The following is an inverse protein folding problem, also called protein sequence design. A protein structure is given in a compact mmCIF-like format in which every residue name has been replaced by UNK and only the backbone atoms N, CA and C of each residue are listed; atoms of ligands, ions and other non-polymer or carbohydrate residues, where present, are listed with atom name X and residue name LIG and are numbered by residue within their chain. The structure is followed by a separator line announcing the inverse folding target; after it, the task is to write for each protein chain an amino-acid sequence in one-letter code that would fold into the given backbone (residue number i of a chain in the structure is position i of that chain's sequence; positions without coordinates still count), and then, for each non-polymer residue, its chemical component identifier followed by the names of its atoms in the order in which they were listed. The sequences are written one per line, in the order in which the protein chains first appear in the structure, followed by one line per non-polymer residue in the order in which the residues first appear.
data_IF_094364719694
#
_entry.id   IF_094364719694
#
_cell.length_a   1.000
_cell.length_b   1.000
_cell.length_c   1.000
_cell.angle_alpha   90.00
_cell.angle_beta   90.00
_cell.angle_gamma   90.00
#
_symmetry.space_group_name_H-M   'P 1'
#
loop_
_entity.id
_entity.type
_entity.pdbx_description
1 polymer ?
#
# COMPACT_ATOMS: atom_id res chain seq x y z
N UNK A 1 14.68 -13.67 6.50
CA UNK A 1 15.74 -14.11 5.57
C UNK A 1 15.35 -15.31 4.89
N UNK A 2 15.97 -15.15 3.34
CA UNK A 2 15.02 -16.22 2.58
C UNK A 2 16.49 -17.56 2.07
N UNK A 3 16.63 -18.53 2.45
CA UNK A 3 17.49 -19.27 2.44
C UNK A 3 17.42 -20.36 1.11
N UNK A 4 18.02 -20.52 0.40
CA UNK A 4 17.77 -21.34 -0.76
C UNK A 4 18.94 -21.67 -1.02
N UNK A 5 19.13 -22.94 -1.65
CA UNK A 5 20.66 -23.71 -2.25
C UNK A 5 21.99 -23.38 -1.46
N UNK A 6 21.75 -23.48 -0.28
CA UNK A 6 22.93 -23.07 0.52
C UNK A 6 23.43 -21.66 0.77
N UNK A 7 22.43 -20.52 0.19
CA UNK A 7 22.42 -18.64 0.00
C UNK A 7 21.83 -18.42 0.39
N UNK A 8 21.67 -17.45 1.27
CA UNK A 8 21.23 -16.24 2.12
C UNK A 8 20.47 -15.04 1.34
N UNK A 9 19.40 -15.28 1.41
CA UNK A 9 19.17 -13.78 0.87
C UNK A 9 18.25 -12.93 1.27
N UNK A 10 18.75 -11.31 1.45
CA UNK A 10 17.80 -10.00 1.66
C UNK A 10 17.07 -9.97 0.94
N UNK A 11 15.77 -10.32 0.92
CA UNK A 11 14.25 -10.12 0.30
C UNK A 11 14.18 -7.96 0.33
N UNK A 12 14.32 -7.26 -0.28
CA UNK A 12 12.98 -6.18 -0.24
C UNK A 12 12.02 -6.16 -1.15
N UNK A 13 10.92 -5.96 -0.35
CA UNK A 13 10.12 -5.78 -1.48
C UNK A 13 9.55 -4.48 -1.58
N UNK A 14 10.11 -3.80 -2.68
CA UNK A 14 10.30 -1.87 -3.36
C UNK A 14 8.86 -1.41 -3.63
N UNK A 15 7.60 -2.60 -3.25
CA UNK A 15 6.30 -2.32 -3.66
C UNK A 15 5.06 -2.67 -2.85
N UNK A 16 4.60 -2.04 -1.78
CA UNK A 16 3.60 -2.80 -0.67
C UNK A 16 3.15 -1.70 -0.80
N UNK A 17 1.38 -2.06 -0.72
CA UNK A 17 0.10 -0.87 -0.22
C UNK A 17 -0.44 -1.60 1.11
N UNK A 18 -0.68 -0.78 1.42
CA UNK A 18 -1.72 -0.70 2.91
C UNK A 18 -3.49 -0.28 2.26
N UNK A 19 -4.38 -0.79 2.31
CA UNK A 19 -5.43 -0.38 1.70
C UNK A 19 -7.40 -0.51 2.05
N UNK A 20 -7.51 0.48 2.02
CA UNK A 20 -9.25 0.28 2.70
C UNK A 20 -9.98 0.94 1.60
N UNK A 21 -11.21 -0.24 0.99
CA UNK A 21 -11.92 -0.07 0.29
C UNK A 21 -13.37 -0.25 0.91
N UNK A 22 -13.80 -0.35 2.06
CA UNK A 22 -14.94 -0.48 2.55
C UNK A 22 -16.07 0.18 1.80
N UNK A 23 -17.59 -0.19 1.80
CA UNK A 23 -18.41 0.78 1.58
C UNK A 23 -18.53 2.25 2.02
N UNK A 24 -18.16 2.03 3.22
CA UNK A 24 -18.06 3.58 3.97
C UNK A 24 -17.37 4.42 3.59
N UNK A 25 -16.10 3.89 2.82
CA UNK A 25 -15.07 4.88 2.25
C UNK A 25 -14.85 4.68 0.75
N UNK A 26 -15.80 4.35 0.26
CA UNK A 26 -16.23 4.55 -0.86
C UNK A 26 -16.85 5.50 -1.57
N UNK A 27 -16.26 7.01 -1.94
CA UNK A 27 -16.87 8.47 -2.81
C UNK A 27 -18.39 7.88 -3.43
N UNK A 28 -18.16 6.91 -4.31
CA UNK A 28 -18.83 6.81 -5.34
C UNK A 28 -18.38 5.64 -6.02
N UNK A 29 -19.47 5.15 -7.12
CA UNK A 29 -19.59 3.58 -7.72
C UNK A 29 -18.22 3.61 -8.19
N UNK A 30 -17.79 4.07 -8.53
CA UNK A 30 -15.92 3.82 -9.23
C UNK A 30 -15.29 3.33 -8.12
N UNK A 31 -15.06 3.23 -6.84
CA UNK A 31 -14.65 2.97 -5.59
C UNK A 31 -15.38 1.67 -5.68
N UNK A 32 -16.18 1.17 -5.91
CA UNK A 32 -16.79 -0.11 -5.65
C UNK A 32 -16.01 -0.99 -6.84
N UNK A 33 -16.28 -0.53 -8.37
CA UNK A 33 -15.91 -0.92 -9.25
C UNK A 33 -14.37 -1.45 -9.70
N UNK A 34 -13.55 -0.18 -8.87
CA UNK A 34 -12.23 -0.47 -8.68
C UNK A 34 -11.77 -1.71 -7.97
N UNK A 35 -12.42 -1.47 -6.73
CA UNK A 35 -11.98 -2.82 -5.79
C UNK A 35 -12.17 -4.35 -6.10
N UNK A 36 -13.84 -4.05 -6.86
CA UNK A 36 -14.08 -5.58 -7.58
C UNK A 36 -13.72 -6.14 -8.85
N UNK A 37 -12.97 -4.96 -9.49
CA UNK A 37 -11.52 -5.42 -10.57
C UNK A 37 -10.66 -6.31 -9.93
N UNK A 38 -9.57 -5.03 -8.89
CA UNK A 38 -8.90 -6.09 -8.28
C UNK A 38 -9.05 -7.10 -7.54
N UNK A 39 -10.23 -7.89 -6.96
CA UNK A 39 -10.88 -9.09 -6.38
C UNK A 39 -11.23 -10.03 -7.16
N UNK A 40 -11.56 -10.00 -8.79
CA UNK A 40 -11.98 -10.72 -9.71
C UNK A 40 -10.59 -11.18 -10.08
N UNK A 41 -9.14 -10.36 -10.16
CA UNK A 41 -8.34 -10.80 -10.59
C UNK A 41 -7.65 -12.22 -9.09
N UNK A 42 -7.59 -11.57 -7.88
CA UNK A 42 -7.09 -12.52 -6.66
C UNK A 42 -8.67 -13.05 -6.94
N UNK A 43 -9.77 -13.69 -7.15
CA UNK A 43 -10.43 -14.84 -7.12
C UNK A 43 -10.36 -15.71 -8.16
N UNK A 44 -10.19 -15.39 -9.65
CA UNK A 44 -9.99 -15.88 -10.91
C UNK A 44 -8.75 -16.46 -10.41
N UNK A 45 -7.46 -15.55 -10.13
CA UNK A 45 -5.73 -16.36 -10.37
C UNK A 45 -5.19 -16.50 -9.80
N UNK A 46 -5.34 -16.49 -8.74
CA UNK A 46 -5.00 -16.91 -7.68
C UNK A 46 -5.08 -18.40 -6.95
N UNK A 47 -4.13 -19.45 -6.62
CA UNK A 47 -4.84 -20.66 -6.32
C UNK A 47 -5.52 -20.52 -5.03
N UNK A 48 -6.45 -21.36 -5.07
CA UNK A 48 -7.60 -21.61 -4.32
C UNK A 48 -7.22 -21.61 -2.59
N UNK A 49 -6.10 -21.65 -1.96
CA UNK A 49 -5.79 -21.63 -0.77
C UNK A 49 -5.41 -20.51 0.06
N UNK A 50 -5.17 -19.22 -1.37
CA UNK A 50 -4.52 -18.42 -1.37
C UNK A 50 -6.47 -16.58 -1.93
N UNK A 51 -7.35 -17.36 -2.05
CA UNK A 51 -8.22 -16.39 -1.89
C UNK A 51 -9.08 -16.29 -0.82
N UNK A 52 -9.06 -14.76 -0.53
CA UNK A 52 -9.40 -14.16 0.51
C UNK A 52 -10.93 -13.89 0.64
N UNK A 53 -12.30 -14.44 1.64
CA UNK A 53 -13.44 -13.48 1.38
C UNK A 53 -13.47 -12.30 0.75
N UNK A 54 -13.94 -11.78 0.04
CA UNK A 54 -14.51 -10.47 -0.20
C UNK A 54 -14.63 -9.76 0.92
N UNK A 55 -14.92 -9.79 2.12
CA UNK A 55 -15.25 -8.58 3.02
C UNK A 55 -13.66 -8.57 3.44
N UNK A 56 -13.09 -9.44 3.97
CA UNK A 56 -11.34 -9.59 4.39
C UNK A 56 -10.15 -8.66 3.17
N UNK A 57 -10.65 -8.98 1.88
CA UNK A 57 -9.85 -8.34 0.84
C UNK A 57 -10.10 -7.11 0.63
N UNK A 58 -11.88 -5.91 1.26
CA UNK A 58 -11.82 -4.91 1.16
C UNK A 58 -11.06 -4.01 2.57
N UNK A 59 -10.33 -4.43 3.34
CA UNK A 59 -9.64 -4.21 4.06
C UNK A 59 -8.12 -4.92 4.41
N UNK A 60 -7.31 -4.77 4.12
CA UNK A 60 -6.14 -5.54 4.42
C UNK A 60 -5.90 -5.74 6.10
N UNK A 61 -5.73 -4.13 6.67
CA UNK A 61 -5.20 -4.05 7.72
C UNK A 61 -3.56 -4.15 7.88
N UNK A 62 -3.09 -2.95 9.14
CA UNK A 62 -1.63 -3.27 9.29
C UNK A 62 -1.44 -5.04 10.03
N UNK A 63 -2.33 -5.25 10.61
CA UNK A 63 -1.80 -6.75 11.15
C UNK A 63 -1.35 -7.75 10.63
N UNK A 64 -2.51 -8.34 9.37
CA UNK A 64 -2.09 -8.63 8.31
C UNK A 64 -1.54 -8.32 7.44
N UNK A 65 -0.98 -7.49 6.88
CA UNK A 65 0.19 -6.65 6.09
C UNK A 65 1.42 -6.97 7.24
N UNK A 66 1.18 -6.95 8.36
CA UNK A 66 2.91 -7.40 8.81
C UNK A 66 3.11 -9.33 9.01
N UNK A 67 1.98 -10.02 9.24
CA UNK A 67 2.03 -11.14 8.89
C UNK A 67 2.38 -11.84 7.32
N UNK A 68 1.67 -11.54 6.73
CA UNK A 68 1.81 -11.77 5.17
C UNK A 68 2.96 -11.74 4.44
N UNK A 69 3.87 -10.07 4.82
CA UNK A 69 4.84 -10.03 4.30
C UNK A 69 6.03 -10.51 4.86
N UNK A 70 6.09 -9.84 6.95
CA UNK A 70 7.20 -10.82 7.55
C UNK A 70 7.38 -12.33 8.05
N UNK A 71 5.67 -12.78 8.01
CA UNK A 71 6.18 -13.72 9.42
C UNK A 71 6.13 -14.80 7.80
N UNK A 72 5.24 -15.07 6.56
CA UNK A 72 5.07 -16.11 5.89
C UNK A 72 5.59 -15.59 4.79
N UNK A 73 5.61 -14.31 4.25
CA UNK A 73 6.08 -13.67 3.05
C UNK A 73 7.63 -13.66 2.74
N UNK A 74 8.39 -13.96 3.97
CA UNK A 74 10.01 -13.88 3.49
C UNK A 74 10.26 -12.63 3.31
N UNK A 75 9.71 -11.33 3.65
CA UNK A 75 10.39 -10.01 3.44
C UNK A 75 10.97 -9.62 4.43
N UNK A 76 11.85 -9.23 4.14
CA UNK A 76 13.00 -8.64 5.07
C UNK A 76 12.76 -7.11 5.37
N UNK A 77 12.68 -6.27 3.92
CA UNK A 77 12.66 -5.05 4.47
C UNK A 77 11.01 -4.58 3.09
N UNK A 78 10.22 -3.97 3.73
CA UNK A 78 9.29 -3.44 2.70
C UNK A 78 8.87 -2.15 2.53
N UNK A 79 8.59 -1.72 1.30
CA UNK A 79 8.94 0.08 0.69
C UNK A 79 7.26 0.17 0.52
N UNK A 80 6.27 1.03 1.09
CA UNK A 80 4.95 1.68 0.63
C UNK A 80 5.30 2.14 -0.18
N UNK A 81 4.10 1.93 -1.11
CA UNK A 81 3.98 2.98 -3.17
C UNK A 81 2.68 2.64 -2.38
N UNK A 82 1.34 4.22 -1.39
CA UNK A 82 0.65 3.74 -1.54
C UNK A 82 -0.28 4.86 -2.69
N UNK A 83 -1.38 4.39 -2.99
CA UNK A 83 -2.25 4.85 -4.16
C UNK A 83 -2.78 5.51 -3.30
N UNK A 84 -3.55 6.95 -3.92
CA UNK A 84 -4.14 8.09 -3.15
C UNK A 84 -5.60 7.50 -3.40
N UNK A 85 -6.34 7.66 -4.65
CA UNK A 85 -7.32 7.64 -5.10
C UNK A 85 -8.71 8.18 -4.42
N UNK A 86 -8.28 9.90 -4.51
CA UNK A 86 -8.98 10.58 -3.81
C UNK A 86 -10.51 10.85 -4.44
N UNK A 87 -10.73 10.80 -5.93
CA UNK A 87 -11.95 10.95 -7.06
C UNK A 87 -12.90 9.20 -6.04
N UNK A 88 -12.17 8.00 -5.95
CA UNK A 88 -13.13 7.00 -5.68
C UNK A 88 -13.01 6.90 -4.36
N UNK A 89 -12.15 7.18 -3.50
CA UNK A 89 -12.42 6.95 -2.00
C UNK A 89 -12.37 8.27 -0.80
N UNK A 90 -12.77 8.57 -0.37
CA UNK A 90 -13.70 9.36 0.70
C UNK A 90 -12.10 9.91 1.67
N UNK A 91 -11.38 8.92 1.94
CA UNK A 91 -9.97 8.95 3.00
C UNK A 91 -9.28 8.43 2.19
N UNK A 92 -9.33 8.25 0.58
CA UNK A 92 -8.12 7.77 0.10
C UNK A 92 -8.20 5.86 0.24
N UNK A 93 -7.47 5.35 -0.77
CA UNK A 93 -7.20 4.04 -0.98
C UNK A 93 -6.38 3.74 0.28
N UNK A 94 -4.84 4.00 0.16
CA UNK A 94 -3.93 3.71 0.48
C UNK A 94 -3.07 4.01 1.69
N UNK A 95 -4.37 4.30 2.62
CA UNK A 95 -4.72 4.16 4.22
C UNK A 95 -3.10 4.62 5.17
N UNK A 96 -3.04 6.52 3.98
CA UNK A 96 -1.86 7.26 4.76
C UNK A 96 -1.28 7.29 5.81
N UNK A 97 -2.19 7.49 7.11
CA UNK A 97 -2.30 7.81 8.23
C UNK A 97 -1.53 6.40 8.97
N UNK A 98 -2.42 5.07 8.56
CA UNK A 98 -1.68 4.15 9.22
C UNK A 98 -0.72 3.79 8.67
N UNK A 99 -0.31 3.66 7.44
CA UNK A 99 0.76 2.72 6.72
C UNK A 99 2.30 3.88 7.13
N UNK A 100 1.94 5.18 7.76
CA UNK A 100 3.24 6.00 7.91
C UNK A 100 3.34 5.31 9.21
N UNK A 101 2.31 5.18 10.73
CA UNK A 101 2.26 5.22 11.59
C UNK A 101 2.59 3.50 11.46
N UNK A 102 2.16 2.14 11.22
CA UNK A 102 3.12 1.64 10.86
C UNK A 102 4.63 1.10 10.81
N UNK A 103 4.99 2.12 9.28
CA UNK A 103 6.68 2.72 9.04
C UNK A 103 7.39 3.09 10.26
N UNK A 104 6.92 3.66 11.11
CA UNK A 104 7.58 4.46 12.12
C UNK A 104 7.61 3.53 13.38
N UNK A 105 6.49 2.72 13.45
CA UNK A 105 6.40 1.70 14.29
C UNK A 105 7.75 0.35 14.40
N UNK A 106 7.99 -0.04 13.27
CA UNK A 106 8.74 -1.05 12.70
C UNK A 106 9.81 -0.45 11.28
N UNK A 107 10.46 0.69 11.75
CA UNK A 107 11.42 0.90 11.06
C UNK A 107 12.34 0.32 10.27
N UNK A 108 13.16 -0.68 10.94
CA UNK A 108 13.89 -1.97 10.62
C UNK A 108 13.49 -2.74 9.74
N UNK A 109 11.82 -2.72 9.60
CA UNK A 109 10.96 -3.71 8.26
C UNK A 109 10.23 -3.02 7.06
N UNK A 110 9.87 -1.46 7.71
CA UNK A 110 8.90 -0.63 6.64
C UNK A 110 9.97 0.68 6.47
N UNK A 111 9.63 0.96 5.35
CA UNK A 111 10.11 2.58 4.62
C UNK A 111 8.63 3.42 4.24
N UNK A 112 8.23 3.85 4.74
CA UNK A 112 6.84 4.77 3.88
C UNK A 112 7.38 6.33 2.77
N UNK A 113 7.43 5.72 1.50
CA UNK A 113 7.43 6.97 0.58
C UNK A 113 5.30 7.25 0.94
N UNK A 114 5.71 8.90 -0.03
CA UNK A 114 3.92 9.44 -0.27
C UNK A 114 3.96 9.37 -1.90
N UNK A 115 2.69 9.71 -2.25
CA UNK A 115 2.39 9.93 -3.11
C UNK A 115 2.41 11.47 -3.50
N UNK A 116 3.06 11.65 -4.61
CA UNK A 116 2.89 13.06 -5.55
C UNK A 116 3.10 13.18 -6.97
N UNK A 117 1.99 14.21 -7.40
CA UNK A 117 0.60 14.14 -8.32
C UNK A 117 1.98 15.43 -9.08
N UNK A 118 2.52 15.12 -10.19
CA UNK A 118 3.15 16.65 -11.27
C UNK A 118 2.65 17.86 -11.60
N UNK A 119 1.30 16.70 -11.76
CA UNK A 119 0.06 17.73 -12.75
C UNK A 119 -0.38 18.71 -11.70
N UNK A 120 0.12 18.77 -10.75
CA UNK A 120 -0.54 19.89 -9.62
C UNK A 120 0.71 21.45 -9.72
N UNK A 121 1.82 20.86 -10.54
CA UNK A 121 3.25 21.79 -10.56
C UNK A 121 3.48 22.08 -9.31
N UNK A 122 3.56 23.76 -9.36
CA UNK A 122 4.16 24.52 -8.42
C UNK A 122 3.63 23.67 -6.87
N UNK A 123 2.29 23.86 -6.71
CA UNK A 123 1.87 23.40 -5.50
C UNK A 123 2.06 22.22 -5.01
N UNK A 124 1.75 21.17 -6.41
CA UNK A 124 2.09 19.93 -5.72
C UNK A 124 3.79 19.61 -5.41
N UNK A 125 4.85 20.26 -5.90
CA UNK A 125 6.05 20.22 -5.10
C UNK A 125 6.10 21.22 -4.14
N UNK A 126 5.43 22.16 -3.64
CA UNK A 126 5.35 22.54 -2.22
C UNK A 126 4.13 21.38 -1.26
N UNK A 127 3.88 21.15 -1.43
CA UNK A 127 2.52 19.68 -0.75
C UNK A 127 3.94 18.64 -0.78
N UNK A 128 4.64 18.33 -1.43
CA UNK A 128 5.85 17.36 -1.28
C UNK A 128 6.41 17.62 -0.51
N UNK A 129 7.09 18.93 -0.30
CA UNK A 129 8.25 19.40 0.13
C UNK A 129 7.67 19.49 1.84
N UNK A 130 6.56 19.98 2.00
CA UNK A 130 6.14 19.59 3.39
C UNK A 130 5.35 18.06 3.68
N UNK A 131 5.15 16.96 3.13
CA UNK A 131 4.71 15.57 3.43
C UNK A 131 6.71 15.40 3.57
N UNK A 132 7.30 15.23 2.88
CA UNK A 132 8.60 14.83 2.99
C UNK A 132 9.04 15.34 4.12
N UNK A 133 8.86 16.41 5.00
CA UNK A 133 9.25 16.88 6.20
C UNK A 133 8.16 16.41 7.16
N UNK A 134 7.03 15.80 7.10
CA UNK A 134 6.07 15.36 7.94
C UNK A 134 6.21 14.10 8.20
N UNK A 135 6.68 12.88 7.16
CA UNK A 135 6.80 11.55 7.01
C UNK A 135 7.99 11.41 7.11
N UNK A 136 9.18 12.13 7.51
CA UNK A 136 10.46 11.70 7.11
C UNK A 136 10.94 11.17 5.82
N UNK A 137 10.02 11.54 4.78
CA UNK A 137 10.85 10.91 3.58
C UNK A 137 11.67 10.46 2.88
N UNK A 138 11.76 8.56 2.15
CA UNK A 138 13.05 8.97 2.01
C UNK A 138 12.77 8.61 0.31
N UNK A 139 11.65 8.76 -0.36
CA UNK A 139 11.46 8.45 -1.53
C UNK A 139 9.96 8.65 -1.63
N UNK A 140 9.19 9.13 -2.83
CA UNK A 140 7.86 9.36 -3.32
C UNK A 140 7.55 8.58 -4.99
N UNK A 141 6.27 8.02 -4.83
CA UNK A 141 5.63 7.48 -6.08
C UNK A 141 5.26 8.48 -6.92
N UNK A 142 5.73 8.74 -7.60
CA UNK A 142 5.23 9.66 -9.01
C UNK A 142 3.56 9.02 -9.30
N UNK A 143 2.72 9.78 -9.30
CA UNK A 143 1.03 9.39 -9.50
C UNK A 143 0.92 10.17 -11.33
N UNK A 144 0.22 9.33 -12.17
CA UNK A 144 0.21 9.64 -13.30
C UNK A 144 -1.24 9.93 -13.60
N UNK A 145 -2.18 9.25 -13.31
CA UNK A 145 -3.37 9.16 -13.21
C UNK A 145 -4.26 8.78 -11.97
N UNK A 146 -5.63 9.98 -11.86
CA UNK A 146 -6.66 9.20 -10.94
C UNK A 146 -7.28 8.36 -11.64
#
# INVERSE_FOLDING_TARGET
MYSKDGQDYFIVDAHVALWDARPENQRNIHGKQFIDCFYDYHRNLSPESEVWPYEDYLYQGGDRLMHDLFEVGHVDHAIFQPAALGEFYVNGFGQTEEASALAKAHPDKLTYNHCWDPRLGEQGLRQLREDAKRFGLRGCKLYTAE
#
